data_IF_054780084151
#
_entry.id   IF_054780084151
#
_cell.length_a   1.000
_cell.length_b   1.000
_cell.length_c   1.000
_cell.angle_alpha   90.00
_cell.angle_beta   90.00
_cell.angle_gamma   90.00
#
_symmetry.space_group_name_H-M   'P 1'
#
loop_
_entity.id
_entity.type
_entity.pdbx_description
1 polymer ?
#
# COMPACT_ATOMS: atom_id res chain seq x y z
N UNK A 1 60.92 -29.38 -51.31
CA UNK A 1 60.11 -27.93 -52.17
C UNK A 1 59.83 -26.82 -50.71
N UNK A 2 60.42 -25.74 -51.03
CA UNK A 2 60.51 -25.04 -49.97
C UNK A 2 59.18 -24.36 -48.99
N UNK A 3 59.70 -23.77 -48.38
CA UNK A 3 58.81 -23.12 -47.29
C UNK A 3 58.87 -21.70 -47.29
N UNK A 4 57.23 -21.47 -47.90
CA UNK A 4 57.19 -19.66 -47.89
C UNK A 4 56.90 -18.71 -46.76
N UNK A 5 57.90 -17.83 -46.85
CA UNK A 5 58.11 -17.01 -45.74
C UNK A 5 56.54 -16.53 -45.59
N UNK A 6 56.28 -16.32 -44.48
CA UNK A 6 54.96 -15.80 -44.28
C UNK A 6 55.06 -14.83 -43.33
N UNK A 7 54.54 -13.66 -44.33
CA UNK A 7 54.54 -11.98 -43.20
C UNK A 7 53.40 -11.73 -42.72
N UNK A 8 53.69 -11.08 -41.33
CA UNK A 8 52.91 -11.16 -40.30
C UNK A 8 51.87 -9.84 -40.85
N UNK A 9 50.41 -9.93 -41.06
CA UNK A 9 49.32 -9.10 -41.61
C UNK A 9 49.09 -7.92 -40.17
N UNK A 10 49.18 -6.83 -40.04
CA UNK A 10 48.85 -5.83 -39.32
C UNK A 10 47.46 -5.83 -38.65
N UNK A 11 47.28 -6.42 -37.96
CA UNK A 11 46.09 -5.99 -37.23
C UNK A 11 45.40 -4.96 -37.21
N UNK A 12 44.81 -4.00 -38.11
CA UNK A 12 43.63 -3.24 -37.54
C UNK A 12 42.59 -3.28 -36.65
N UNK A 13 42.63 -2.80 -35.53
CA UNK A 13 42.33 -3.34 -34.15
C UNK A 13 41.13 -1.72 -34.24
N UNK A 14 39.46 -2.80 -35.03
CA UNK A 14 38.43 -1.32 -35.50
C UNK A 14 38.26 -1.27 -33.61
N UNK A 15 38.11 -0.15 -33.26
CA UNK A 15 37.41 0.25 -31.77
C UNK A 15 36.18 0.32 -32.00
N UNK A 16 35.50 -0.85 -31.66
CA UNK A 16 34.23 -1.12 -31.25
C UNK A 16 33.45 0.73 -30.96
N UNK A 17 32.81 1.30 -31.32
CA UNK A 17 31.95 2.49 -31.08
C UNK A 17 30.91 2.02 -30.23
N UNK A 18 30.57 1.85 -28.63
CA UNK A 18 30.02 1.93 -27.90
C UNK A 18 28.79 2.43 -28.11
N UNK A 19 27.85 2.36 -28.19
CA UNK A 19 26.40 2.73 -28.45
C UNK A 19 25.95 4.10 -27.81
N UNK A 20 25.24 5.41 -28.34
CA UNK A 20 24.79 5.98 -27.63
C UNK A 20 23.88 6.14 -27.02
N UNK A 21 23.23 5.64 -25.64
CA UNK A 21 22.09 5.73 -25.75
C UNK A 21 22.09 5.41 -24.14
N UNK A 22 22.49 6.03 -23.35
CA UNK A 22 22.91 6.47 -22.06
C UNK A 22 23.29 7.76 -22.17
N UNK A 23 23.22 8.75 -22.26
CA UNK A 23 23.73 10.47 -21.52
C UNK A 23 23.81 10.36 -20.55
N UNK A 24 24.91 9.76 -19.78
CA UNK A 24 25.29 9.95 -18.50
C UNK A 24 25.96 10.99 -18.54
N UNK A 25 25.35 12.48 -18.16
CA UNK A 25 25.78 13.57 -18.21
C UNK A 25 26.69 13.89 -16.71
N UNK A 26 28.05 13.77 -17.48
CA UNK A 26 28.84 14.50 -16.50
C UNK A 26 28.93 15.15 -15.38
N UNK A 27 28.82 14.83 -14.33
CA UNK A 27 28.59 15.94 -13.03
C UNK A 27 30.03 16.95 -13.89
N UNK A 28 29.43 17.97 -13.21
CA UNK A 28 30.72 19.39 -14.04
C UNK A 28 31.55 18.93 -13.24
N UNK A 29 33.32 18.68 -13.94
CA UNK A 29 33.82 18.04 -13.30
C UNK A 29 35.15 19.15 -12.60
N UNK A 30 35.20 19.84 -12.23
CA UNK A 30 36.17 20.59 -11.43
C UNK A 30 35.85 22.31 -11.32
N UNK A 31 34.60 22.69 -11.49
CA UNK A 31 34.44 24.04 -10.93
C UNK A 31 33.63 23.67 -9.78
N UNK A 32 32.68 22.85 -9.37
CA UNK A 32 31.73 22.14 -8.36
C UNK A 32 32.91 21.48 -7.72
N UNK A 33 34.08 21.07 -6.91
CA UNK A 33 34.46 20.36 -6.35
C UNK A 33 33.95 19.91 -5.21
N UNK A 34 33.01 19.17 -4.32
CA UNK A 34 32.37 18.94 -3.22
C UNK A 34 33.59 19.27 -1.90
N UNK A 35 34.24 19.03 -2.24
CA UNK A 35 35.33 18.47 -1.35
C UNK A 35 35.89 20.27 -0.90
N UNK A 36 35.97 20.77 -1.73
CA UNK A 36 36.46 22.42 -1.87
C UNK A 36 35.58 23.37 -0.54
N UNK A 37 36.06 24.35 -0.16
CA UNK A 37 35.82 24.67 0.76
C UNK A 37 34.77 26.17 -0.04
N UNK A 38 34.50 26.35 -1.36
CA UNK A 38 33.68 26.98 -2.15
C UNK A 38 32.39 25.98 -2.05
N UNK A 39 32.97 24.35 -2.83
CA UNK A 39 32.19 23.49 -2.96
C UNK A 39 30.77 23.21 -1.85
N UNK A 40 31.72 23.51 0.06
CA UNK A 40 30.32 23.48 0.95
C UNK A 40 29.58 24.32 0.96
N UNK A 41 30.46 25.56 0.95
CA UNK A 41 29.36 27.00 0.61
C UNK A 41 28.16 26.48 0.09
N UNK A 42 28.92 26.17 -1.28
CA UNK A 42 27.32 26.49 -2.64
C UNK A 42 26.67 25.27 -2.13
N UNK A 43 26.64 24.08 -1.58
CA UNK A 43 25.72 22.92 -1.05
C UNK A 43 25.09 23.49 0.05
N UNK A 44 25.67 24.23 1.42
CA UNK A 44 24.78 24.88 2.35
C UNK A 44 23.69 25.90 1.72
N UNK A 45 24.29 26.63 0.34
CA UNK A 45 23.53 27.62 0.18
C UNK A 45 22.09 27.44 -0.64
N UNK A 46 22.34 26.16 -1.55
CA UNK A 46 21.87 25.38 -2.10
C UNK A 46 20.25 24.89 -1.27
N UNK A 47 20.96 24.15 -0.33
CA UNK A 47 20.13 23.45 0.69
C UNK A 47 18.84 24.90 1.45
N UNK A 48 19.90 26.07 1.72
CA UNK A 48 19.03 26.81 2.34
C UNK A 48 18.35 27.22 1.43
N UNK A 49 18.20 27.62 -0.07
CA UNK A 49 17.32 28.05 -1.06
C UNK A 49 16.01 27.17 -0.79
N UNK A 50 16.22 25.70 -0.97
CA UNK A 50 15.12 24.79 -0.89
C UNK A 50 14.57 24.43 0.33
N UNK A 51 15.33 24.70 1.23
CA UNK A 51 14.26 24.13 2.27
C UNK A 51 15.00 22.91 3.38
N UNK A 52 16.38 22.60 2.62
CA UNK A 52 16.39 21.57 2.91
C UNK A 52 17.42 21.40 4.50
N UNK A 53 18.37 20.54 4.64
CA UNK A 53 19.13 20.56 6.00
C UNK A 53 20.16 21.27 5.57
N UNK A 54 20.21 22.23 6.48
CA UNK A 54 21.38 22.90 6.43
C UNK A 54 22.95 22.28 6.97
N UNK A 55 22.81 22.28 8.30
CA UNK A 55 23.75 21.75 9.02
C UNK A 55 23.88 20.33 8.90
N UNK A 56 25.49 19.89 9.01
CA UNK A 56 26.13 18.78 9.03
C UNK A 56 25.63 17.92 10.20
N UNK A 57 24.63 17.06 9.83
CA UNK A 57 23.92 16.37 10.79
C UNK A 57 23.74 14.83 10.87
N UNK A 58 23.69 14.17 12.00
CA UNK A 58 24.30 12.58 11.79
C UNK A 58 23.28 11.76 11.26
N UNK A 59 23.68 10.71 10.59
CA UNK A 59 22.42 9.91 9.74
C UNK A 59 21.55 9.85 10.40
N UNK A 60 21.31 9.48 11.85
CA UNK A 60 19.83 9.33 12.86
C UNK A 60 19.27 10.48 12.33
N UNK A 61 19.31 11.64 13.03
CA UNK A 61 18.80 13.10 12.64
C UNK A 61 17.95 13.41 10.85
N UNK A 62 19.47 12.77 9.94
CA UNK A 62 19.34 12.84 8.74
C UNK A 62 17.39 11.70 8.25
N UNK A 63 17.32 10.66 8.67
CA UNK A 63 16.69 9.57 9.23
C UNK A 63 15.60 10.72 8.92
N UNK A 64 15.04 10.81 10.41
CA UNK A 64 13.90 11.95 10.72
C UNK A 64 13.33 12.92 10.21
N UNK A 65 14.33 13.30 9.66
CA UNK A 65 14.51 14.83 8.59
C UNK A 65 13.18 14.24 7.15
N UNK A 66 14.10 12.90 6.25
CA UNK A 66 13.95 12.59 4.98
C UNK A 66 12.60 11.72 5.20
N UNK A 67 12.61 10.67 6.07
CA UNK A 67 11.87 9.75 6.25
C UNK A 67 10.77 9.58 7.26
N UNK A 68 10.38 10.79 8.30
CA UNK A 68 10.14 10.36 9.22
C UNK A 68 9.11 12.26 9.04
N UNK A 69 9.30 13.06 8.88
CA UNK A 69 8.65 13.88 8.51
C UNK A 69 8.46 14.82 7.84
N UNK A 70 9.42 14.15 6.51
CA UNK A 70 8.47 14.38 5.03
C UNK A 70 7.40 13.59 4.06
N UNK A 71 7.52 12.04 5.19
CA UNK A 71 6.58 11.28 4.34
C UNK A 71 5.59 11.62 5.63
N UNK A 72 3.89 11.20 4.91
CA UNK A 72 2.67 11.36 5.55
C UNK A 72 3.37 10.49 7.44
N UNK A 73 2.73 10.67 7.95
CA UNK A 73 2.26 9.89 9.45
C UNK A 73 1.38 8.45 9.10
N UNK A 74 1.85 7.36 9.56
CA UNK A 74 1.59 6.33 8.81
C UNK A 74 0.03 6.04 9.27
N UNK A 75 -0.42 6.69 10.09
CA UNK A 75 -1.87 6.52 10.41
C UNK A 75 -2.90 7.56 9.94
N UNK A 76 -2.21 8.34 8.96
CA UNK A 76 -2.92 9.34 8.21
C UNK A 76 -2.76 8.43 6.44
N UNK A 77 -2.18 7.73 6.55
CA UNK A 77 -2.07 6.95 5.00
C UNK A 77 -3.52 6.14 5.00
N UNK A 78 -4.00 6.59 3.80
CA UNK A 78 -5.20 5.96 3.73
C UNK A 78 -5.78 4.12 3.77
N UNK A 79 -4.03 3.39 3.57
CA UNK A 79 -3.94 2.09 3.66
C UNK A 79 -3.87 1.82 4.88
N UNK A 80 -3.23 2.72 5.94
CA UNK A 80 -3.47 1.82 7.12
C UNK A 80 -4.17 2.66 8.13
N UNK A 81 -4.59 3.78 7.84
CA UNK A 81 -5.78 4.34 8.77
C UNK A 81 -6.74 3.59 9.11
N UNK A 82 -7.59 4.21 10.68
CA UNK A 82 -8.38 3.41 11.19
C UNK A 82 -9.83 3.58 10.37
N UNK A 83 -9.83 4.62 9.29
CA UNK A 83 -11.34 4.98 8.09
C UNK A 83 -10.84 3.82 7.00
N UNK A 84 -9.65 3.09 6.77
CA UNK A 84 -9.84 2.21 6.07
C UNK A 84 -11.19 1.44 5.58
N UNK A 85 -11.62 0.60 6.34
CA UNK A 85 -12.82 -0.21 6.11
C UNK A 85 -13.87 1.29 6.23
N UNK A 86 -15.34 1.12 5.48
CA UNK A 86 -16.34 2.01 5.64
C UNK A 86 -16.76 1.62 6.94
N UNK A 87 -17.73 2.68 7.37
CA UNK A 87 -18.37 2.59 8.56
C UNK A 87 -19.33 1.50 8.26
N UNK A 88 -19.30 -0.06 8.25
CA UNK A 88 -20.41 -1.02 8.11
C UNK A 88 -21.51 -0.71 9.14
N UNK A 89 -21.86 0.09 10.27
CA UNK A 89 -22.52 0.17 11.23
C UNK A 89 -23.56 1.11 10.63
N UNK A 90 -23.31 2.02 9.82
CA UNK A 90 -23.90 2.88 9.39
C UNK A 90 -24.49 2.72 8.09
N UNK A 91 -23.74 1.73 7.05
CA UNK A 91 -24.39 1.16 6.26
C UNK A 91 -25.46 0.43 6.45
N UNK A 92 -25.80 -0.41 7.62
CA UNK A 92 -26.57 -1.33 8.27
C UNK A 92 -27.60 -0.81 8.50
N UNK A 93 -27.32 0.03 9.59
CA UNK A 93 -28.93 0.72 9.81
C UNK A 93 -29.42 1.34 9.10
N UNK A 94 -28.68 2.31 7.97
CA UNK A 94 -29.44 2.61 7.14
C UNK A 94 -30.44 1.80 6.19
N UNK A 95 -29.65 0.51 5.64
CA UNK A 95 -30.98 -0.24 4.38
C UNK A 95 -31.58 -0.78 5.37
N UNK A 96 -31.68 -1.55 7.07
CA UNK A 96 -32.85 -1.69 8.12
C UNK A 96 -33.93 -0.60 7.86
N UNK A 97 -33.47 1.18 8.09
CA UNK A 97 -34.16 1.76 8.40
C UNK A 97 -35.11 2.15 6.26
N UNK A 98 -34.46 2.07 5.35
CA UNK A 98 -35.00 2.40 4.20
C UNK A 98 -36.06 0.98 3.77
N UNK A 99 -35.69 -0.28 4.30
CA UNK A 99 -36.72 -1.27 4.54
C UNK A 99 -37.96 -1.40 5.82
N UNK A 100 -37.80 -0.69 6.23
CA UNK A 100 -39.12 -0.29 7.49
C UNK A 100 -39.88 0.32 6.34
N UNK A 101 -39.15 1.68 5.89
CA UNK A 101 -39.85 2.70 5.11
C UNK A 101 -40.47 2.49 3.96
N UNK A 102 -40.19 0.97 3.75
CA UNK A 102 -40.70 0.81 2.07
C UNK A 102 -40.16 0.63 1.45
N UNK A 103 -39.03 1.69 1.40
CA UNK A 103 -38.39 2.53 0.04
C UNK A 103 -37.19 1.37 -0.80
N UNK A 104 -36.48 0.64 0.26
CA UNK A 104 -36.14 -0.41 -0.03
C UNK A 104 -36.14 -1.95 0.17
N UNK A 105 -36.24 -2.87 -0.67
CA UNK A 105 -36.11 -4.38 -0.92
C UNK A 105 -34.96 -4.96 -0.84
N UNK A 106 -34.93 -5.41 0.51
CA UNK A 106 -33.60 -6.92 0.94
C UNK A 106 -33.93 -7.51 0.48
N UNK A 107 -33.70 -8.14 -0.85
CA UNK A 107 -33.88 -9.82 -0.71
C UNK A 107 -33.00 -10.77 0.09
N UNK A 108 -31.82 -10.33 0.70
CA UNK A 108 -31.28 -11.13 1.47
C UNK A 108 -32.00 -11.72 2.71
N UNK A 109 -32.16 -10.08 3.14
CA UNK A 109 -32.98 -9.87 4.77
C UNK A 109 -34.46 -10.87 4.77
N UNK A 110 -34.91 -10.43 3.55
CA UNK A 110 -36.13 -11.68 3.02
C UNK A 110 -36.21 -13.05 2.83
N UNK A 111 -35.10 -13.22 2.03
CA UNK A 111 -34.86 -14.96 1.86
C UNK A 111 -34.67 -15.32 3.51
N UNK A 112 -33.65 -14.58 4.24
CA UNK A 112 -33.81 -15.41 5.41
C UNK A 112 -34.97 -15.18 6.22
N UNK A 113 -35.61 -14.56 6.57
CA UNK A 113 -37.20 -14.48 7.29
C UNK A 113 -37.89 -15.79 6.81
N UNK A 114 -38.16 -15.58 5.30
CA UNK A 114 -38.81 -17.20 4.87
C UNK A 114 -37.89 -18.15 5.03
N UNK A 115 -36.53 -18.16 4.96
CA UNK A 115 -36.37 -19.76 5.84
C UNK A 115 -36.73 -19.98 6.89
N UNK A 116 -36.86 -18.95 7.48
CA UNK A 116 -37.07 -18.90 9.19
C UNK A 116 -38.46 -19.56 9.52
N UNK A 117 -38.96 -19.00 8.60
CA UNK A 117 -40.95 -19.34 8.38
C UNK A 117 -40.93 -20.81 8.01
N UNK A 118 -40.14 -21.01 7.04
CA UNK A 118 -40.11 -22.73 6.50
C UNK A 118 -39.51 -23.65 7.57
N UNK A 119 -38.61 -23.28 8.66
CA UNK A 119 -37.65 -23.91 9.54
C UNK A 119 -39.11 -24.15 10.81
N UNK A 120 -39.84 -22.89 10.97
CA UNK A 120 -40.86 -23.10 12.05
C UNK A 120 -41.98 -23.35 11.58
N UNK A 121 -42.55 -24.17 10.69
CA UNK A 121 -43.60 -24.58 9.77
C UNK A 121 -43.31 -25.65 9.62
N UNK A 122 -41.96 -26.47 9.74
CA UNK A 122 -41.18 -27.85 9.73
C UNK A 122 -41.17 -28.03 11.49
N UNK A 123 -41.29 -27.30 12.00
CA UNK A 123 -41.65 -27.34 13.63
C UNK A 123 -39.79 -27.17 14.20
N UNK A 124 -39.21 -26.73 13.45
CA UNK A 124 -37.99 -26.61 13.91
C UNK A 124 -38.05 -25.06 14.68
N UNK A 125 -37.19 -25.27 15.94
CA UNK A 125 -36.86 -24.11 16.76
C UNK A 125 -35.68 -23.09 16.15
N UNK A 126 -36.45 -21.97 15.26
CA UNK A 126 -35.02 -21.20 14.75
C UNK A 126 -33.89 -20.54 15.73
N UNK A 127 -35.20 -19.78 16.62
CA UNK A 127 -34.29 -18.84 17.88
C UNK A 127 -34.86 -19.09 19.51
N UNK A 128 -34.34 -20.16 20.00
CA UNK A 128 -34.44 -20.79 21.46
C UNK A 128 -34.61 -19.23 22.03
N UNK A 129 -35.24 -19.09 22.94
CA UNK A 129 -35.06 -18.18 23.88
C UNK A 129 -33.45 -17.96 24.58
N UNK A 130 -33.06 -16.96 24.43
CA UNK A 130 -31.86 -16.53 25.30
C UNK A 130 -31.50 -17.22 26.53
N UNK A 131 -30.12 -18.03 26.73
CA UNK A 131 -30.32 -18.54 27.82
C UNK A 131 -30.87 -20.11 28.08
N UNK A 132 -31.98 -20.06 27.25
CA UNK A 132 -32.47 -21.74 26.81
C UNK A 132 -31.58 -22.52 26.19
N UNK A 133 -30.79 -23.01 26.62
CA UNK A 133 -29.83 -24.18 25.89
C UNK A 133 -30.94 -24.63 24.21
N UNK A 134 -30.16 -25.40 23.81
CA UNK A 134 -30.75 -25.94 21.96
C UNK A 134 -31.78 -27.35 22.87
N UNK A 135 -31.36 -28.04 23.77
CA UNK A 135 -31.90 -29.14 24.23
C UNK A 135 -33.13 -29.27 25.13
N UNK A 136 -33.01 -27.74 26.25
CA UNK A 136 -34.28 -27.56 26.38
C UNK A 136 -35.25 -27.38 25.49
N UNK A 137 -35.31 -26.26 24.88
CA UNK A 137 -36.36 -25.42 24.21
C UNK A 137 -37.01 -27.11 22.96
N UNK A 138 -36.26 -27.94 22.96
CA UNK A 138 -36.58 -29.07 22.17
C UNK A 138 -37.04 -29.94 23.61
N UNK A 139 -36.80 -30.18 24.62
CA UNK A 139 -37.80 -31.16 25.51
C UNK A 139 -39.32 -30.37 25.66
N UNK A 140 -39.27 -29.31 25.83
CA UNK A 140 -40.60 -28.15 26.11
C UNK A 140 -41.20 -28.49 25.10
N UNK A 141 -40.89 -28.42 23.68
CA UNK A 141 -41.67 -28.31 22.36
C UNK A 141 -42.29 -29.81 22.25
N UNK A 142 -41.21 -31.28 22.77
CA UNK A 142 -42.17 -32.55 22.73
C UNK A 142 -43.15 -32.68 24.22
N UNK A 143 -43.70 -32.01 24.88
CA UNK A 143 -44.21 -32.09 25.67
C UNK A 143 -45.50 -31.18 25.57
N UNK A 144 -45.54 -30.20 25.23
CA UNK A 144 -46.99 -29.14 24.82
C UNK A 144 -47.82 -29.87 23.34
#
# INVERSE_FOLDING_TARGET
>A
MSRPLSVPIRKFVQKSFKNYDTMIIPKPSRILDVDSMYGKRMQRLSNKIFGEVTRPTDIKSMRIANEIMKNEPWEQQEVYSPEYYPNLPMFHYLTKMLKLHGVYFDEHVVWREVQDEIRLAKGKIVHPKIGEGKQKAKREKNVS
#
